data_IF_927975947319
#
_entry.id   IF_927975947319
#
_cell.length_a   1.000
_cell.length_b   1.000
_cell.length_c   1.000
_cell.angle_alpha   90.00
_cell.angle_beta   90.00
_cell.angle_gamma   90.00
#
_symmetry.space_group_name_H-M   'P 1'
#
loop_
_entity.id
_entity.type
_entity.pdbx_description
1 polymer ?
#
# COMPACT_ATOMS: atom_id res chain seq x y z
N UNK A 1 -32.97 -7.43 3.91
CA UNK A 1 -33.02 -8.65 2.82
C UNK A 1 -31.93 -9.62 2.89
N UNK A 2 -32.04 -10.64 4.43
CA UNK A 2 -31.27 -11.38 4.68
C UNK A 2 -30.17 -11.71 4.61
N UNK A 3 -28.95 -11.54 4.99
CA UNK A 3 -27.72 -11.66 5.09
C UNK A 3 -27.39 -12.77 5.05
N UNK A 4 -27.79 -14.10 4.58
CA UNK A 4 -27.58 -15.09 4.03
C UNK A 4 -25.63 -15.57 3.56
N UNK A 5 -25.23 -15.97 4.69
CA UNK A 5 -24.10 -16.47 4.60
C UNK A 5 -23.81 -17.19 3.49
N UNK A 6 -22.72 -16.85 2.44
CA UNK A 6 -22.78 -17.44 1.31
C UNK A 6 -22.69 -19.10 1.65
N UNK A 7 -23.65 -20.24 0.43
CA UNK A 7 -24.11 -21.44 0.70
C UNK A 7 -22.40 -21.68 -0.12
N UNK A 8 -21.70 -21.98 0.48
CA UNK A 8 -20.17 -22.92 -0.18
C UNK A 8 -20.45 -24.14 -0.98
N UNK A 9 -21.06 -24.23 -2.49
CA UNK A 9 -21.71 -25.49 -2.60
C UNK A 9 -20.06 -26.41 -2.66
N UNK A 10 -20.23 -27.78 -1.82
CA UNK A 10 -19.31 -28.61 -2.11
C UNK A 10 -19.34 -29.76 -3.30
N UNK A 11 -18.89 -29.86 -4.23
CA UNK A 11 -18.46 -30.43 -5.33
C UNK A 11 -17.86 -31.54 -4.84
N UNK A 12 -18.64 -32.57 -4.68
CA UNK A 12 -18.07 -33.96 -4.47
C UNK A 12 -17.94 -34.90 -5.76
N UNK A 13 -17.07 -35.57 -5.79
CA UNK A 13 -17.72 -37.15 -7.10
C UNK A 13 -18.43 -38.05 -5.12
N UNK A 14 -19.86 -38.12 -5.90
CA UNK A 14 -20.54 -39.10 -5.52
C UNK A 14 -20.56 -39.91 -4.16
N UNK A 15 -21.08 -39.25 -2.71
CA UNK A 15 -22.31 -40.61 -2.37
C UNK A 15 -21.63 -40.74 -0.97
N UNK A 16 -21.59 -40.00 -0.01
CA UNK A 16 -21.50 -40.54 1.81
C UNK A 16 -21.70 -39.56 2.24
N UNK A 17 -22.14 -39.98 3.51
CA UNK A 17 -21.73 -38.79 4.56
C UNK A 17 -20.52 -38.08 5.03
N UNK A 18 -20.33 -37.12 4.23
CA UNK A 18 -18.65 -36.77 4.88
C UNK A 18 -18.36 -35.86 5.78
N UNK A 19 -17.76 -36.45 6.57
CA UNK A 19 -16.70 -36.43 7.61
C UNK A 19 -15.30 -35.45 6.94
N UNK A 20 -15.38 -35.57 5.50
CA UNK A 20 -14.59 -34.68 4.05
C UNK A 20 -14.96 -32.90 4.64
N UNK A 21 -13.93 -32.01 5.14
CA UNK A 21 -13.84 -30.75 4.76
C UNK A 21 -13.78 -30.74 3.58
N UNK A 22 -13.98 -29.03 3.33
CA UNK A 22 -13.51 -28.83 1.76
C UNK A 22 -12.41 -27.64 2.00
N UNK A 23 -11.75 -27.14 0.85
CA UNK A 23 -11.02 -26.21 0.77
C UNK A 23 -11.43 -24.97 0.67
N UNK A 24 -11.59 -23.84 1.04
CA UNK A 24 -11.80 -22.48 0.71
C UNK A 24 -10.63 -21.72 -0.12
N UNK A 25 -10.48 -21.38 -1.05
CA UNK A 25 -9.25 -20.41 -1.74
C UNK A 25 -9.95 -19.07 -1.70
N UNK A 26 -9.26 -18.51 -0.28
CA UNK A 26 -9.49 -16.90 -0.30
C UNK A 26 -8.52 -16.17 -1.04
N UNK A 27 -8.61 -15.04 -1.71
CA UNK A 27 -8.39 -13.85 -2.22
C UNK A 27 -7.35 -13.29 -1.13
N UNK A 28 -7.79 -12.65 0.10
CA UNK A 28 -6.73 -12.32 1.49
C UNK A 28 -7.44 -12.71 2.32
N UNK A 29 -6.22 -12.77 3.59
CA UNK A 29 -7.16 -12.54 4.69
C UNK A 29 -7.23 -11.21 5.05
N UNK A 30 -8.61 -10.90 5.75
CA UNK A 30 -8.86 -9.49 6.23
C UNK A 30 -8.45 -9.52 7.67
N UNK A 31 -8.99 -10.34 8.47
CA UNK A 31 -8.43 -10.24 9.73
C UNK A 31 -8.09 -11.40 10.34
N UNK A 32 -6.80 -11.29 11.34
CA UNK A 32 -6.65 -12.39 12.39
C UNK A 32 -6.98 -12.30 14.01
N UNK A 33 -7.87 -12.71 14.24
CA UNK A 33 -8.16 -12.85 15.95
C UNK A 33 -7.41 -13.84 16.72
N UNK A 34 -6.47 -13.59 17.01
CA UNK A 34 -5.94 -15.03 18.01
C UNK A 34 -6.71 -14.78 19.32
N UNK A 35 -7.47 -14.10 20.00
CA UNK A 35 -8.11 -13.92 21.21
C UNK A 35 -9.43 -15.07 21.02
N UNK A 36 -9.98 -14.09 19.84
CA UNK A 36 -11.18 -15.56 19.98
C UNK A 36 -11.04 -16.45 18.82
N UNK A 37 -9.81 -16.16 18.58
CA UNK A 37 -9.81 -17.58 17.76
C UNK A 37 -10.33 -17.58 16.39
N UNK A 38 -10.71 -16.59 15.68
CA UNK A 38 -11.28 -16.45 14.20
C UNK A 38 -10.63 -15.31 13.60
N UNK A 39 -10.78 -16.55 12.38
CA UNK A 39 -10.26 -15.94 10.88
C UNK A 39 -11.24 -15.27 9.68
N UNK A 40 -11.02 -13.96 9.85
CA UNK A 40 -11.54 -13.26 8.72
C UNK A 40 -10.97 -13.27 6.93
N UNK A 41 -11.71 -13.75 6.16
CA UNK A 41 -11.42 -13.94 4.80
C UNK A 41 -12.49 -13.54 3.83
N UNK A 42 -11.86 -12.97 2.59
CA UNK A 42 -12.17 -12.86 1.58
C UNK A 42 -12.38 -13.69 0.64
N UNK A 43 -13.10 -14.42 0.01
CA UNK A 43 -12.89 -15.44 -0.53
C UNK A 43 -12.84 -14.81 -2.18
N UNK A 44 -11.77 -16.02 -2.58
CA UNK A 44 -11.08 -15.57 -4.30
C UNK A 44 -12.52 -15.28 -5.48
N UNK A 45 -13.46 -16.95 -5.09
CA UNK A 45 -14.35 -17.32 -5.31
C UNK A 45 -15.69 -16.21 -5.04
N UNK A 46 -16.83 -15.94 -5.49
CA UNK A 46 -18.04 -15.15 -4.93
C UNK A 46 -17.76 -13.79 -4.80
N UNK A 47 -17.00 -13.16 -5.58
CA UNK A 47 -16.89 -11.57 -5.87
C UNK A 47 -16.52 -10.43 -4.71
N UNK A 48 -15.52 -11.51 -4.20
CA UNK A 48 -14.91 -10.87 -2.23
C UNK A 48 -15.59 -10.83 -1.65
N UNK A 49 -16.87 -12.11 -1.50
CA UNK A 49 -17.38 -11.75 0.18
C UNK A 49 -16.60 -12.37 0.82
N UNK A 50 -17.00 -11.57 2.45
CA UNK A 50 -16.41 -12.11 3.46
C UNK A 50 -16.91 -13.05 3.94
N UNK A 51 -16.28 -13.99 4.79
CA UNK A 51 -16.83 -14.79 5.99
C UNK A 51 -15.36 -15.54 6.88
N UNK A 52 -16.55 -15.18 7.72
CA UNK A 52 -15.66 -15.77 9.40
C UNK A 52 -15.40 -17.06 9.89
N UNK A 53 -14.44 -17.77 10.38
CA UNK A 53 -14.19 -18.73 10.65
C UNK A 53 -13.77 -18.70 12.03
N UNK A 54 -14.24 -20.06 12.42
CA UNK A 54 -13.29 -20.35 13.85
C UNK A 54 -11.84 -21.40 13.65
N UNK A 55 -11.80 -21.15 14.20
CA UNK A 55 -10.26 -21.56 14.05
C UNK A 55 -10.12 -22.89 15.44
N UNK A 56 -9.81 -24.39 14.47
CA UNK A 56 -9.53 -24.88 15.42
C UNK A 56 -7.88 -25.28 16.45
N UNK A 57 -7.90 -25.65 17.75
CA UNK A 57 -6.56 -25.57 18.78
C UNK A 57 -5.33 -26.07 17.81
N UNK A 58 -5.49 -27.05 17.01
CA UNK A 58 -4.39 -27.63 15.97
C UNK A 58 -3.85 -26.55 15.23
N UNK A 59 -4.70 -25.46 14.53
CA UNK A 59 -4.22 -24.91 13.85
C UNK A 59 -4.01 -23.79 13.98
N UNK A 60 -3.86 -23.06 15.41
CA UNK A 60 -3.46 -21.82 15.63
C UNK A 60 -2.15 -21.83 15.46
N UNK A 61 -0.98 -22.62 15.70
CA UNK A 61 0.46 -21.63 15.39
C UNK A 61 0.49 -21.82 14.07
N UNK A 62 -0.26 -21.86 12.75
CA UNK A 62 -0.50 -21.26 11.81
C UNK A 62 -1.43 -20.29 11.36
N UNK A 63 -2.52 -20.27 12.36
CA UNK A 63 -3.40 -19.40 12.25
C UNK A 63 -1.92 -17.77 12.77
N UNK A 64 -1.55 -18.13 13.94
CA UNK A 64 -0.24 -16.84 13.71
C UNK A 64 0.84 -16.52 13.07
N UNK A 65 1.00 -17.27 11.98
CA UNK A 65 1.79 -16.76 10.67
C UNK A 65 0.73 -16.14 9.45
N UNK A 66 -0.28 -16.39 9.69
CA UNK A 66 -1.20 -15.40 8.31
C UNK A 66 -1.27 -13.65 9.26
N UNK A 67 -1.00 -12.80 8.20
CA UNK A 67 -1.22 -11.57 7.94
C UNK A 67 -2.63 -11.13 7.17
N UNK A 68 -2.64 -9.97 7.43
CA UNK A 68 -3.89 -9.29 7.07
C UNK A 68 -3.78 -9.08 5.28
N UNK A 69 -4.03 -9.14 4.40
CA UNK A 69 -3.74 -9.73 2.84
C UNK A 69 -3.40 -11.27 2.47
N UNK A 70 -2.87 -11.82 3.01
CA UNK A 70 -2.56 -13.29 2.91
C UNK A 70 -3.37 -13.86 1.99
N UNK A 71 -3.06 -14.74 0.31
CA UNK A 71 -3.86 -15.33 0.45
C UNK A 71 -3.57 -16.68 0.80
N UNK A 72 -4.73 -17.68 1.30
CA UNK A 72 -4.74 -19.05 1.41
C UNK A 72 -5.95 -19.67 0.66
N UNK A 73 -5.42 -21.32 0.93
CA UNK A 73 -5.78 -21.82 1.21
C UNK A 73 -6.21 -23.09 2.39
N UNK A 74 -7.52 -22.83 2.84
CA UNK A 74 -7.71 -23.17 3.89
C UNK A 74 -9.03 -24.53 4.03
N UNK A 75 -9.00 -25.60 4.92
CA UNK A 75 -9.20 -26.90 5.23
C UNK A 75 -10.26 -26.05 5.91
N UNK A 76 -11.65 -26.96 5.28
CA UNK A 76 -12.80 -26.01 6.66
C UNK A 76 -13.56 -27.12 7.28
N UNK A 77 -13.93 -27.17 8.24
CA UNK A 77 -15.02 -28.70 8.53
C UNK A 77 -16.50 -28.19 8.92
N UNK A 78 -17.43 -28.88 8.64
CA UNK A 78 -18.52 -27.74 9.56
C UNK A 78 -18.76 -28.73 10.77
N UNK A 79 -18.76 -28.22 12.22
CA UNK A 79 -18.96 -28.54 13.21
C UNK A 79 -20.09 -27.98 14.07
N UNK A 80 -21.21 -28.65 14.28
CA UNK A 80 -22.11 -27.81 15.03
C UNK A 80 -22.59 -26.93 14.83
N UNK A 81 -23.12 -26.66 13.15
CA UNK A 81 -23.48 -25.67 12.56
C UNK A 81 -22.43 -24.58 12.05
N UNK A 82 -21.10 -24.47 12.67
CA UNK A 82 -20.06 -23.52 12.62
C UNK A 82 -19.18 -24.04 11.59
N UNK A 83 -18.48 -23.12 10.96
CA UNK A 83 -17.51 -23.99 9.96
C UNK A 83 -15.77 -23.08 10.66
N UNK A 84 -15.04 -24.49 11.05
CA UNK A 84 -14.04 -24.29 11.30
C UNK A 84 -12.92 -24.83 10.57
N UNK A 85 -11.94 -23.61 10.91
CA UNK A 85 -10.69 -24.09 9.69
C UNK A 85 -9.84 -25.08 10.65
N UNK A 86 -9.10 -25.83 9.70
CA UNK A 86 -8.14 -26.66 10.67
C UNK A 86 -6.89 -26.96 9.96
N UNK A 87 -6.72 -26.64 9.01
CA UNK A 87 -5.42 -26.64 8.30
C UNK A 87 -5.73 -25.45 7.13
N UNK A 88 -3.68 -24.67 7.32
CA UNK A 88 -3.81 -23.42 6.75
C UNK A 88 -2.90 -23.74 5.20
N UNK A 89 -3.15 -23.29 4.37
CA UNK A 89 -2.13 -23.23 3.38
C UNK A 89 -1.86 -22.04 2.58
N UNK A 90 -0.97 -21.17 3.26
CA UNK A 90 -0.57 -19.76 2.88
C UNK A 90 0.18 -19.23 2.01
N UNK A 91 -0.52 -18.52 1.07
CA UNK A 91 0.23 -18.18 -0.72
C UNK A 91 0.37 -16.77 -0.22
N UNK A 92 1.86 -16.42 -0.34
CA UNK A 92 2.50 -15.19 0.06
C UNK A 92 1.83 -14.12 -0.79
N UNK A 93 1.13 -13.46 -0.41
CA UNK A 93 0.09 -12.10 -1.53
C UNK A 93 1.21 -11.64 -2.66
N UNK A 94 1.04 -12.37 -3.42
CA UNK A 94 1.94 -11.52 -4.10
C UNK A 94 3.32 -11.66 -3.96
N UNK A 95 3.95 -12.74 -5.00
CA UNK A 95 5.73 -12.45 -4.75
C UNK A 95 6.33 -11.20 -4.31
N UNK A 96 5.92 -10.25 -5.43
CA UNK A 96 6.34 -8.53 -5.10
C UNK A 96 5.48 -7.77 -4.07
N UNK A 97 5.13 -8.18 -3.06
CA UNK A 97 4.49 -7.74 -1.60
C UNK A 97 5.74 -8.79 -0.62
N UNK A 98 5.80 -9.97 -0.87
CA UNK A 98 6.84 -10.43 -0.13
C UNK A 98 8.27 -9.61 0.03
N UNK A 99 8.51 -9.55 -1.71
CA UNK A 99 9.97 -8.97 -1.65
C UNK A 99 10.23 -7.61 -1.65
N UNK A 100 9.22 -7.25 -1.63
CA UNK A 100 9.14 -5.71 -1.24
C UNK A 100 8.61 -5.59 0.32
N UNK A 101 8.20 -6.39 1.31
CA UNK A 101 8.94 -6.47 2.71
C UNK A 101 10.21 -6.75 2.93
N UNK A 102 10.90 -7.41 2.26
CA UNK A 102 12.43 -8.01 2.25
C UNK A 102 13.28 -6.27 1.94
N UNK A 103 12.98 -5.68 1.21
CA UNK A 103 13.21 -4.54 0.67
C UNK A 103 13.37 -3.28 1.34
N UNK A 104 12.21 -3.43 1.78
CA UNK A 104 11.75 -1.84 3.23
C UNK A 104 12.88 -2.43 4.68
N UNK A 105 13.23 -3.86 4.58
CA UNK A 105 13.80 -3.94 6.25
C UNK A 105 15.87 -3.62 5.33
N UNK A 106 15.94 -4.19 4.06
CA UNK A 106 17.37 -3.75 3.70
C UNK A 106 17.59 -1.95 3.40
N UNK A 107 16.64 -1.38 3.21
CA UNK A 107 16.68 0.06 3.37
C UNK A 107 17.74 0.72 4.74
N UNK A 108 17.66 -0.32 6.00
CA UNK A 108 18.28 -0.12 7.47
C UNK A 108 19.79 -0.60 6.66
N UNK A 109 20.30 -1.81 6.24
CA UNK A 109 21.12 -2.62 6.57
C UNK A 109 22.37 -1.61 6.66
N UNK A 110 23.39 -2.38 7.47
CA UNK A 110 24.36 -1.91 7.87
C UNK A 110 25.38 -1.67 6.54
N UNK A 111 25.29 -2.12 5.23
CA UNK A 111 26.11 -2.24 4.57
C UNK A 111 25.39 -1.64 3.30
N UNK A 112 25.69 -0.59 2.93
CA UNK A 112 25.51 0.63 1.98
C UNK A 112 24.76 -0.21 0.73
N UNK A 113 25.40 -1.54 0.01
CA UNK A 113 25.27 -1.64 -1.25
C UNK A 113 23.84 -2.29 -0.79
N UNK A 114 23.38 -2.67 0.13
CA UNK A 114 22.10 -4.14 0.42
C UNK A 114 20.99 -2.54 0.34
N UNK A 115 21.47 -1.59 1.23
CA UNK A 115 20.08 -0.25 0.82
C UNK A 115 20.15 0.46 -0.50
N UNK A 116 21.62 0.28 -1.37
CA UNK A 116 21.36 0.40 -2.92
C UNK A 116 20.43 -0.61 -3.58
N UNK A 117 20.85 -1.45 -2.88
CA UNK A 117 19.64 -2.61 -3.89
C UNK A 117 18.30 -2.64 -3.46
N UNK A 118 18.26 -1.95 -2.41
CA UNK A 118 17.04 -2.24 -1.77
C UNK A 118 15.94 -1.18 -2.50
N UNK A 119 16.52 0.42 -2.23
CA UNK A 119 16.48 1.24 -2.99
C UNK A 119 15.37 0.96 -4.20
N UNK A 120 16.96 0.38 -4.83
CA UNK A 120 16.25 0.18 -6.63
C UNK A 120 15.15 -0.54 -6.74
N UNK A 121 15.13 -1.68 -6.06
CA UNK A 121 13.68 -2.74 -5.98
C UNK A 121 12.88 -2.46 -5.81
N UNK A 122 12.88 -1.92 -4.84
CA UNK A 122 11.54 -0.98 -4.25
C UNK A 122 11.33 0.13 -5.22
N UNK A 123 12.05 0.69 -6.04
CA UNK A 123 11.52 0.92 -7.21
C UNK A 123 10.51 0.60 -8.36
N UNK A 124 11.71 0.06 -8.51
CA UNK A 124 10.58 -1.44 -9.60
C UNK A 124 9.65 -2.10 -9.39
N UNK A 125 9.20 -2.62 -7.78
CA UNK A 125 7.94 -2.99 -7.59
C UNK A 125 6.56 -2.22 -7.72
N UNK A 126 7.11 -0.42 -7.27
CA UNK A 126 6.47 0.57 -7.46
C UNK A 126 5.13 0.29 -6.34
N UNK A 127 6.15 0.02 -4.85
CA UNK A 127 5.03 -0.25 -3.72
C UNK A 127 4.96 0.90 -2.95
N UNK A 128 3.84 1.42 -3.17
CA UNK A 128 3.29 2.79 -2.14
C UNK A 128 3.95 3.05 -0.90
N UNK A 129 4.28 1.50 0.12
CA UNK A 129 4.77 1.40 1.33
C UNK A 129 6.29 2.36 1.23
N UNK A 130 7.09 1.82 0.35
CA UNK A 130 7.99 2.40 0.04
C UNK A 130 8.76 3.73 -0.12
N UNK A 131 7.64 4.18 -0.12
CA UNK A 131 7.61 6.06 -0.21
C UNK A 131 8.36 6.78 1.32
N UNK A 132 7.62 7.03 2.13
CA UNK A 132 8.42 7.05 2.85
C UNK A 132 10.13 6.95 3.58
N UNK A 133 10.09 5.58 3.46
CA UNK A 133 11.57 4.51 3.50
C UNK A 133 12.48 5.44 2.58
N UNK A 134 12.34 5.58 1.25
CA UNK A 134 12.81 5.86 -0.01
C UNK A 134 13.50 7.68 0.05
N UNK A 135 12.31 8.28 0.83
CA UNK A 135 12.14 9.79 1.07
C UNK A 135 13.47 9.92 2.49
N UNK A 136 13.26 9.13 3.62
CA UNK A 136 14.52 9.17 4.48
C UNK A 136 15.73 8.41 4.04
N UNK A 137 15.80 8.08 2.57
CA UNK A 137 17.26 7.66 2.19
C UNK A 137 17.86 8.40 1.15
N UNK A 138 16.84 9.59 1.11
CA UNK A 138 17.40 10.88 0.22
C UNK A 138 18.60 11.30 0.83
N UNK A 139 19.15 11.25 2.29
CA UNK A 139 20.09 11.61 3.49
C UNK A 139 20.83 10.91 3.62
N UNK A 140 20.84 9.65 3.35
CA UNK A 140 21.61 8.27 3.58
C UNK A 140 23.28 8.90 2.75
N UNK A 141 24.16 8.58 4.05
CA UNK A 141 25.61 9.03 3.89
C UNK A 141 25.95 8.57 2.72
N UNK A 142 25.93 7.71 1.98
CA UNK A 142 26.46 7.80 0.46
C UNK A 142 25.75 7.72 -0.21
N UNK A 143 26.39 8.18 -1.12
CA UNK A 143 25.51 8.70 -2.65
C UNK A 143 25.16 7.87 -3.55
N UNK A 144 25.75 6.85 -3.39
CA UNK A 144 25.06 6.00 -4.43
C UNK A 144 23.50 5.45 -3.76
N UNK A 145 23.33 5.43 -2.63
CA UNK A 145 22.18 5.02 -2.47
C UNK A 145 21.27 6.60 -2.45
N UNK A 146 21.46 7.45 -1.79
CA UNK A 146 20.72 8.70 -2.10
C UNK A 146 20.39 8.46 -3.64
N UNK A 147 20.79 8.44 -4.21
CA UNK A 147 21.09 8.46 -5.73
C UNK A 147 20.09 7.80 -6.47
N UNK A 148 20.14 6.50 -5.84
CA UNK A 148 18.86 5.28 -6.33
C UNK A 148 17.52 5.67 -5.41
N UNK A 149 17.42 6.32 -3.94
CA UNK A 149 16.41 6.89 -3.13
C UNK A 149 15.79 7.94 -4.51
N UNK A 150 16.42 8.79 -4.99
CA UNK A 150 16.04 9.80 -5.96
C UNK A 150 15.09 9.08 -7.27
N UNK A 151 15.61 8.03 -8.07
CA UNK A 151 15.59 7.57 -8.95
C UNK A 151 14.02 6.90 -8.75
N UNK A 152 13.84 5.85 -7.59
CA UNK A 152 13.09 5.60 -7.22
C UNK A 152 11.67 6.63 -6.50
N UNK A 153 11.87 7.28 -6.23
CA UNK A 153 10.58 8.12 -6.23
C UNK A 153 9.85 8.45 -7.16
N UNK A 154 10.75 8.98 -8.45
CA UNK A 154 10.12 9.55 -9.26
C UNK A 154 9.83 8.18 -10.39
N UNK A 155 10.04 7.17 -9.99
CA UNK A 155 9.37 5.44 -10.76
C UNK A 155 8.15 5.26 -10.29
N UNK A 156 8.03 5.72 -8.59
CA UNK A 156 6.89 5.55 -7.58
C UNK A 156 5.54 6.79 -8.69
N UNK A 157 6.17 7.95 -8.27
CA UNK A 157 5.73 9.06 -9.27
C UNK A 157 4.63 10.07 -8.25
N UNK A 158 3.17 9.40 -8.92
CA UNK A 158 1.91 10.42 -8.08
C UNK A 158 2.28 9.59 -6.43
N UNK A 159 2.16 8.87 -6.01
CA UNK A 159 2.18 8.51 -4.62
C UNK A 159 3.45 9.24 -3.67
N UNK A 160 4.53 9.23 -4.24
CA UNK A 160 5.29 10.14 -3.23
C UNK A 160 5.09 11.75 -3.32
N UNK A 161 4.46 11.90 -4.00
CA UNK A 161 4.37 13.63 -3.93
C UNK A 161 3.96 14.32 -2.88
N UNK A 162 2.45 13.58 -1.76
CA UNK A 162 2.87 13.96 -0.25
C UNK A 162 4.05 14.11 0.47
N UNK A 163 4.72 13.22 0.44
CA UNK A 163 5.63 13.24 0.77
C UNK A 163 7.17 14.02 0.65
N UNK A 164 7.13 14.27 -0.29
CA UNK A 164 7.74 15.30 -0.68
C UNK A 164 7.39 16.87 -1.00
N UNK A 165 6.67 17.29 -0.66
CA UNK A 165 6.05 18.49 -0.25
C UNK A 165 6.44 19.04 0.90
N UNK A 166 6.83 18.53 2.37
CA UNK A 166 7.37 19.40 3.08
C UNK A 166 9.08 19.24 2.97
N UNK A 167 9.42 18.50 2.47
CA UNK A 167 11.07 18.90 1.87
C UNK A 167 11.06 20.03 1.33
N UNK A 168 9.91 20.41 0.15
CA UNK A 168 10.37 22.02 -0.42
C UNK A 168 10.93 23.00 1.00
N UNK A 169 10.72 22.82 1.99
CA UNK A 169 11.05 24.50 3.29
C UNK A 169 12.21 23.31 3.85
N UNK A 170 13.02 22.19 3.30
CA UNK A 170 14.12 21.48 4.14
C UNK A 170 15.21 22.52 4.58
N UNK A 171 15.69 22.84 6.12
CA UNK A 171 17.19 23.76 6.14
C UNK A 171 18.11 22.83 5.18
N UNK A 172 18.21 21.39 5.13
CA UNK A 172 18.98 20.90 4.35
C UNK A 172 19.03 21.04 2.65
N UNK A 173 20.01 21.79 2.10
CA UNK A 173 19.98 22.20 0.89
C UNK A 173 19.98 21.42 0.05
N UNK A 174 20.82 19.99 0.43
CA UNK A 174 20.93 18.40 -0.58
C UNK A 174 19.10 18.28 -0.62
N UNK A 175 18.30 17.87 0.32
CA UNK A 175 17.30 17.28 0.54
C UNK A 175 16.12 18.12 0.11
N UNK A 176 16.42 19.75 -0.03
CA UNK A 176 15.52 20.40 -0.50
C UNK A 176 15.42 20.51 -2.37
N UNK A 177 16.59 20.71 -2.91
CA UNK A 177 16.75 20.33 -3.96
C UNK A 177 16.45 19.04 -4.49
N UNK A 178 16.82 17.76 -3.93
CA UNK A 178 16.45 16.56 -4.63
C UNK A 178 14.69 16.56 -4.79
N UNK A 179 13.99 17.08 -3.38
CA UNK A 179 12.77 17.20 -3.26
C UNK A 179 11.84 18.10 -4.75
N UNK A 180 12.52 19.12 -4.73
CA UNK A 180 12.17 19.97 -5.84
C UNK A 180 12.30 19.31 -7.74
N UNK A 181 13.08 18.58 -7.46
CA UNK A 181 13.95 18.13 -8.99
C UNK A 181 13.35 16.83 -8.92
N UNK A 182 12.66 15.56 -7.68
CA UNK A 182 11.73 14.77 -8.41
C UNK A 182 10.06 14.95 -8.43
N UNK A 183 9.82 16.15 -7.77
CA UNK A 183 7.89 16.41 -8.09
C UNK A 183 8.54 17.36 -9.64
N UNK A 184 9.50 17.83 -9.89
CA UNK A 184 9.79 18.45 -11.69
C UNK A 184 9.46 17.09 -12.36
N UNK A 185 10.86 16.29 -11.99
CA UNK A 185 10.63 14.85 -13.06
C UNK A 185 9.30 13.86 -13.06
N UNK A 186 8.54 13.82 -11.87
CA UNK A 186 6.88 13.25 -11.38
C UNK A 186 6.30 14.20 -12.98
N UNK A 187 6.30 15.12 -12.97
CA UNK A 187 5.24 16.30 -13.71
C UNK A 187 3.98 16.19 -13.61
N UNK A 188 3.13 15.90 -14.25
CA UNK A 188 2.10 16.53 -14.43
C UNK A 188 1.00 15.74 -12.83
N UNK A 189 1.36 14.25 -12.17
CA UNK A 189 0.98 13.79 -11.11
C UNK A 189 0.95 14.67 -9.90
N UNK A 190 1.96 15.47 -9.65
CA UNK A 190 2.44 16.57 -9.26
C UNK A 190 2.02 18.14 -8.71
N UNK A 191 0.96 18.47 -10.07
CA UNK A 191 0.50 19.53 -10.33
C UNK A 191 -0.74 19.65 -8.91
N UNK A 192 -1.77 18.79 -8.98
CA UNK A 192 -2.91 18.25 -8.25
C UNK A 192 -2.65 18.95 -6.45
N UNK A 193 -1.63 17.90 -6.48
CA UNK A 193 -1.57 17.74 -4.54
C UNK A 193 -0.24 18.78 -4.19
N UNK A 194 0.09 19.91 -5.34
CA UNK A 194 0.85 20.86 -4.91
C UNK A 194 0.04 21.82 -5.00
N UNK A 195 -1.09 22.07 -5.71
CA UNK A 195 -2.03 23.28 -5.40
C UNK A 195 -3.10 23.13 -4.70
N UNK A 196 -3.34 21.57 -4.25
CA UNK A 196 -3.75 21.79 -2.57
C UNK A 196 -2.97 21.89 -1.76
N UNK A 197 -1.86 21.64 -1.71
CA UNK A 197 -0.82 22.32 -0.72
C UNK A 197 -0.67 23.75 -0.46
N UNK A 198 -1.33 24.84 -1.57
CA UNK A 198 -1.15 26.01 -1.71
C UNK A 198 -2.40 26.57 -0.61
N UNK A 199 -3.23 25.45 -0.50
CA UNK A 199 -4.73 26.13 0.42
C UNK A 199 -3.81 26.50 2.14
N UNK A 200 -3.26 25.61 2.49
CA UNK A 200 -3.11 25.50 3.98
C UNK A 200 -1.49 25.77 4.23
N UNK A 201 -0.46 25.91 2.89
CA UNK A 201 0.98 26.35 3.74
C UNK A 201 0.91 27.55 4.07
N UNK A 202 2.18 27.83 4.38
CA UNK A 202 2.80 29.22 5.01
C UNK A 202 3.27 30.06 4.01
N UNK A 203 4.18 31.43 4.20
CA UNK A 203 4.33 31.88 3.13
C UNK A 203 5.86 31.27 2.75
N UNK A 204 7.07 30.54 3.55
CA UNK A 204 7.85 29.77 2.70
C UNK A 204 7.72 28.75 1.98
N UNK A 205 6.60 27.66 2.51
CA UNK A 205 5.93 26.49 1.75
C UNK A 205 5.70 27.13 0.18
N UNK A 206 4.42 28.18 0.44
CA UNK A 206 3.88 28.88 -0.70
C UNK A 206 5.28 29.06 -1.83
N UNK A 207 5.98 30.30 -1.31
CA UNK A 207 6.87 30.79 -2.30
C UNK A 207 7.67 29.32 -2.98
N UNK A 208 8.03 28.55 -2.22
CA UNK A 208 8.44 27.06 -2.77
C UNK A 208 7.41 26.30 -3.72
N UNK A 209 6.50 25.82 -3.63
CA UNK A 209 5.35 25.46 -4.21
C UNK A 209 5.59 25.86 -5.45
N UNK A 210 5.23 27.53 -5.89
CA UNK A 210 4.99 28.40 -6.42
C UNK A 210 6.02 28.16 -7.58
N UNK A 211 7.70 28.29 -6.94
CA UNK A 211 8.68 28.07 -8.01
C UNK A 211 8.75 26.49 -8.56
N UNK A 212 8.58 25.63 -7.91
CA UNK A 212 7.57 24.06 -8.43
C UNK A 212 6.69 24.52 -9.74
N UNK A 213 5.83 24.98 -9.66
CA UNK A 213 4.69 25.22 -10.38
C UNK A 213 5.31 25.99 -11.66
N UNK A 214 5.44 26.64 -11.39
CA UNK A 214 6.44 27.75 -12.39
C UNK A 214 7.50 27.06 -13.46
N UNK A 215 8.51 26.28 -12.68
CA UNK A 215 8.91 25.28 -13.48
C UNK A 215 8.46 24.38 -14.46
N UNK A 216 7.82 23.64 -13.61
CA UNK A 216 6.55 22.80 -14.30
C UNK A 216 5.66 23.63 -15.94
N UNK A 217 5.43 24.75 -15.83
CA UNK A 217 4.81 25.29 -16.79
C UNK A 217 3.30 25.47 -16.28
N UNK A 218 3.49 25.31 -14.82
CA UNK A 218 2.00 25.50 -14.22
C UNK A 218 1.55 26.26 -13.57
N UNK A 219 0.71 27.13 -14.06
CA UNK A 219 0.26 28.92 -12.89
C UNK A 219 -1.20 28.12 -12.76
N UNK A 220 -0.87 27.87 -11.19
CA UNK A 220 -2.87 27.77 -10.81
C UNK A 220 -3.08 29.22 -10.24
N UNK A 221 -4.14 28.46 -10.90
CA UNK A 221 -5.77 29.85 -10.94
C UNK A 221 -5.93 30.10 -9.68
N UNK A 222 -5.38 31.54 -9.24
CA UNK A 222 -5.76 32.08 -8.18
C UNK A 222 -7.12 32.23 -8.01
N UNK A 223 -7.65 32.53 -6.63
CA UNK A 223 -9.17 32.93 -6.02
C UNK A 223 -9.27 33.65 -6.51
N UNK A 224 -8.95 34.99 -6.92
CA UNK A 224 -8.96 35.94 -7.93
C UNK A 224 -9.36 35.79 -9.21
N UNK A 225 -9.26 35.28 -9.79
CA UNK A 225 -9.78 34.81 -11.57
C UNK A 225 -11.26 33.95 -11.39
N UNK A 226 -11.57 33.46 -10.31
CA UNK A 226 -13.28 32.85 -10.05
C UNK A 226 -14.37 34.00 -9.32
N UNK A 227 -13.76 35.06 -9.11
CA UNK A 227 -14.67 35.85 -8.87
C UNK A 227 -14.83 37.08 -10.46
N UNK A 228 -14.52 36.64 -11.07
CA UNK A 228 -14.94 37.54 -12.45
C UNK A 228 -16.03 36.37 -13.22
N UNK A 229 -16.36 35.33 -13.34
CA UNK A 229 -17.68 34.57 -13.54
C UNK A 229 -18.85 35.01 -12.59
N UNK A 230 -19.54 36.31 -12.82
CA UNK A 230 -20.79 36.19 -11.80
C UNK A 230 -21.40 36.47 -13.32
N UNK A 231 -22.37 35.46 -13.74
CA UNK A 231 -23.43 35.68 -14.78
C UNK A 231 -24.28 36.98 -15.03
N UNK A 232 -24.24 37.65 -16.01
CA UNK A 232 -25.17 39.12 -15.75
C UNK A 232 -26.45 38.51 -16.57
N UNK A 233 -26.96 39.18 -14.90
CA UNK A 233 -28.95 38.48 -15.06
C UNK A 233 -29.65 39.43 -16.06
N UNK A 234 -29.73 38.98 -16.90
CA UNK A 234 -30.47 40.07 -17.65
C UNK A 234 -31.92 40.44 -16.93
#
# INVERSE_FOLDING_TARGET
MADETPKLIQIAPKGGEKKDGFNLVTERVVAVNLESRQLEVELLAYDGKTVVLDVAEEALDDLKKLKAGDGATIRVVEEGGKRVATNFRIRPKDPNTARADAMLLDLNDSHWLNRKYAAEVLGELKDPRAVDPLVAALNDEVGDVRQRAYDSLIKLGGPSVPSLIPLLVSEEDETRQSATEILRKIGKPAVEPLATALTDADDRLKTRIMKVLDRMGYKPKTKESVKTELPRLT
#
